data_IF_395125132334
#
_entry.id   IF_395125132334
#
_cell.length_a   1.000
_cell.length_b   1.000
_cell.length_c   1.000
_cell.angle_alpha   90.00
_cell.angle_beta   90.00
_cell.angle_gamma   90.00
#
_symmetry.space_group_name_H-M   'P 1'
#
loop_
_entity.id
_entity.type
_entity.pdbx_description
1 polymer ?
#
# COMPACT_ATOMS: atom_id res chain seq x y z
N UNK A 1 15.89 -21.27 6.36
CA UNK A 1 14.52 -21.80 5.32
C UNK A 1 13.84 -20.67 4.47
N UNK A 2 14.38 -20.93 3.28
CA UNK A 2 14.27 -20.06 1.98
C UNK A 2 12.68 -19.81 1.53
N UNK A 3 13.02 -18.28 1.42
CA UNK A 3 11.14 -17.82 1.20
C UNK A 3 11.45 -18.32 -0.43
N UNK A 4 10.60 -19.53 -0.45
CA UNK A 4 10.63 -19.79 -2.00
C UNK A 4 9.15 -20.87 -1.97
N UNK A 5 8.31 -20.92 -1.44
CA UNK A 5 6.69 -22.08 -1.62
C UNK A 5 5.33 -21.13 -0.99
N UNK A 6 5.76 -19.98 -1.48
CA UNK A 6 4.08 -19.50 -1.02
C UNK A 6 3.12 -19.67 -2.76
N UNK A 7 2.74 -20.17 -2.34
CA UNK A 7 1.19 -21.07 -3.47
C UNK A 7 1.23 -19.60 -4.11
N UNK A 8 1.02 -18.90 -5.13
CA UNK A 8 0.92 -17.54 -6.01
C UNK A 8 -0.97 -18.07 -5.90
N UNK A 9 -1.85 -17.48 -5.50
CA UNK A 9 -3.23 -17.56 -5.73
C UNK A 9 -3.26 -17.53 -7.16
N UNK A 10 -3.60 -18.19 -7.72
CA UNK A 10 -4.08 -18.18 -9.37
C UNK A 10 -5.14 -16.92 -9.43
N UNK A 11 -4.96 -15.64 -9.84
CA UNK A 11 -6.32 -15.07 -10.27
C UNK A 11 -6.76 -15.41 -11.21
N UNK A 12 -7.52 -16.06 -11.44
CA UNK A 12 -7.91 -16.39 -13.32
C UNK A 12 -7.41 -14.85 -14.42
N UNK A 13 -7.87 -13.83 -14.30
CA UNK A 13 -7.46 -12.73 -14.63
C UNK A 13 -6.29 -12.09 -15.14
N UNK A 14 -5.21 -13.10 -14.11
CA UNK A 14 -3.67 -12.35 -13.96
C UNK A 14 -2.40 -12.64 -15.48
N UNK A 15 -3.88 -13.13 -16.30
CA UNK A 15 -3.16 -13.98 -17.20
C UNK A 15 -2.23 -13.55 -18.55
N UNK A 16 -2.58 -12.25 -18.68
CA UNK A 16 -2.12 -11.54 -20.09
C UNK A 16 -0.92 -10.62 -19.63
N UNK A 17 -0.14 -10.08 -20.12
CA UNK A 17 1.67 -9.63 -20.07
C UNK A 17 0.58 -8.04 -19.94
N UNK A 18 -0.26 -7.65 -21.27
CA UNK A 18 -0.66 -6.03 -20.61
C UNK A 18 -1.89 -6.04 -19.42
N UNK A 19 -2.32 -6.89 -19.19
CA UNK A 19 -3.21 -6.98 -17.62
C UNK A 19 -2.46 -7.09 -16.67
N UNK A 20 -1.25 -7.41 -16.24
CA UNK A 20 -0.46 -7.29 -15.40
C UNK A 20 0.14 -5.58 -15.30
N UNK A 21 0.52 -5.60 -16.10
CA UNK A 21 1.06 -3.87 -16.41
C UNK A 21 -0.25 -3.16 -15.72
N UNK A 22 -1.07 -3.18 -16.24
CA UNK A 22 -2.37 -2.18 -16.32
C UNK A 22 -2.84 -2.04 -14.82
N UNK A 23 -2.73 -3.49 -13.98
CA UNK A 23 -3.10 -3.70 -12.80
C UNK A 23 -1.52 -3.32 -11.87
N UNK A 24 -0.18 -3.20 -12.20
CA UNK A 24 0.59 -2.88 -11.35
C UNK A 24 0.67 -1.23 -11.56
N UNK A 25 0.22 -1.00 -12.47
CA UNK A 25 0.33 0.88 -12.93
C UNK A 25 -0.84 1.34 -11.72
N UNK A 26 -2.38 0.75 -11.88
CA UNK A 26 -3.49 1.09 -10.97
C UNK A 26 -2.87 0.67 -9.22
N UNK A 27 -2.65 -0.11 -8.90
CA UNK A 27 -2.33 -0.83 -7.54
C UNK A 27 -1.14 0.15 -7.04
N UNK A 28 -0.19 1.17 -8.08
CA UNK A 28 1.09 2.36 -7.55
C UNK A 28 0.49 3.04 -7.43
N UNK A 29 -0.79 3.84 -7.81
CA UNK A 29 -2.05 5.09 -8.11
C UNK A 29 -2.61 4.80 -6.98
N UNK A 30 -3.12 3.59 -6.50
CA UNK A 30 -3.71 3.68 -5.35
C UNK A 30 -3.08 3.78 -4.03
N UNK A 31 -1.81 3.00 -4.09
CA UNK A 31 -0.90 3.17 -2.85
C UNK A 31 -0.29 4.75 -2.66
N UNK A 32 -0.13 5.21 -3.89
CA UNK A 32 0.17 6.60 -3.97
C UNK A 32 -0.98 7.51 -3.12
N UNK A 33 -1.65 7.07 -4.12
CA UNK A 33 -2.74 8.03 -3.54
C UNK A 33 -3.22 8.13 -1.35
N UNK A 34 -3.15 6.81 -1.02
CA UNK A 34 -3.41 6.01 0.48
C UNK A 34 -1.98 6.86 1.28
N UNK A 35 -0.92 6.69 0.98
CA UNK A 35 0.16 7.21 1.17
C UNK A 35 -0.44 8.73 1.16
N UNK A 36 -0.48 9.63 0.29
CA UNK A 36 -0.90 11.20 0.15
C UNK A 36 -2.36 11.51 1.43
N UNK A 37 -3.31 10.61 1.67
CA UNK A 37 -4.41 10.25 2.60
C UNK A 37 -3.89 10.22 4.20
N UNK A 38 -2.38 9.88 4.20
CA UNK A 38 -2.03 9.31 5.66
C UNK A 38 -1.09 10.39 6.06
N UNK A 39 -0.36 10.93 5.28
CA UNK A 39 0.49 12.18 5.26
C UNK A 39 -0.54 13.45 5.67
N UNK A 40 -1.68 13.59 4.57
CA UNK A 40 -2.15 14.72 5.29
C UNK A 40 -3.35 14.29 6.86
N UNK A 41 -3.45 13.30 6.90
CA UNK A 41 -4.66 13.10 8.14
C UNK A 41 -3.05 13.03 9.54
N UNK A 42 -2.11 12.52 8.80
CA UNK A 42 -0.92 12.84 9.95
C UNK A 42 -0.75 14.30 10.34
N UNK A 43 -0.45 15.32 9.66
CA UNK A 43 -0.54 16.51 9.78
C UNK A 43 -1.50 17.26 10.29
N UNK A 44 -3.14 16.90 10.19
CA UNK A 44 -4.33 17.23 11.08
C UNK A 44 -4.41 16.89 12.39
N UNK A 45 -3.30 15.58 12.43
CA UNK A 45 -3.92 15.62 13.96
C UNK A 45 -3.01 16.15 15.22
N UNK A 46 -3.13 16.43 16.44
CA UNK A 46 -2.57 17.20 17.55
C UNK A 46 -1.07 16.54 18.09
N UNK A 47 -0.81 15.72 17.32
CA UNK A 47 0.26 14.36 18.08
C UNK A 47 1.77 15.29 17.30
N UNK A 48 2.63 15.40 18.14
CA UNK A 48 3.77 15.44 17.95
C UNK A 48 4.04 14.95 16.66
N UNK A 49 4.80 16.25 15.47
CA UNK A 49 4.81 16.02 13.83
C UNK A 49 6.50 15.38 14.11
N UNK A 50 6.81 14.03 15.21
CA UNK A 50 7.72 13.39 14.78
C UNK A 50 7.97 12.07 13.45
N UNK A 51 8.72 12.43 12.68
CA UNK A 51 8.85 12.12 10.99
C UNK A 51 8.23 10.46 11.00
N UNK A 52 7.96 9.99 12.08
CA UNK A 52 8.25 8.27 12.38
C UNK A 52 7.04 7.83 12.73
N UNK A 53 6.03 8.79 13.01
CA UNK A 53 4.36 8.12 13.32
C UNK A 53 4.06 6.82 12.57
N UNK A 54 3.68 5.81 12.80
CA UNK A 54 3.33 4.82 11.88
C UNK A 54 1.99 4.45 11.13
N UNK A 55 1.62 3.73 10.51
CA UNK A 55 0.05 4.16 9.50
C UNK A 55 -0.65 3.77 10.81
N UNK A 56 -0.41 2.37 11.42
CA UNK A 56 -1.46 1.94 12.80
C UNK A 56 -1.93 2.84 13.99
N UNK A 57 -0.34 3.91 14.17
CA UNK A 57 -0.27 4.57 15.28
C UNK A 57 -1.28 5.65 15.23
N UNK A 58 -1.37 5.88 13.97
CA UNK A 58 -2.19 7.09 12.77
C UNK A 58 -3.98 6.25 13.22
N UNK A 59 -3.75 5.26 12.97
CA UNK A 59 -5.42 4.93 13.08
C UNK A 59 -5.72 4.45 14.48
N UNK A 60 -4.84 4.52 15.30
CA UNK A 60 -5.57 3.86 16.67
C UNK A 60 -5.30 5.25 17.42
N UNK A 61 -5.20 6.15 17.47
CA UNK A 61 -5.06 7.32 18.09
C UNK A 61 -6.29 8.08 17.56
#
# INVERSE_FOLDING_TARGET
VSDRERPRKETPYSRSPALRISHKLAERKRRKEMKCLFDELRDSLPVEKNMKTSKWEILSK
#
